data_IF_666504654866
#
_entry.id   IF_666504654866
#
_cell.length_a   1.000
_cell.length_b   1.000
_cell.length_c   1.000
_cell.angle_alpha   90.00
_cell.angle_beta   90.00
_cell.angle_gamma   90.00
#
_symmetry.space_group_name_H-M   'P 1'
#
loop_
_entity.id
_entity.type
_entity.pdbx_description
1 polymer ?
#
# COMPACT_ATOMS: atom_id res chain seq x y z
N UNK A 1 15.34 17.66 -0.15
CA UNK A 1 15.22 16.60 0.94
C UNK A 1 13.71 17.00 2.19
N UNK A 2 12.80 16.33 1.93
CA UNK A 2 11.81 16.44 2.75
C UNK A 2 12.22 15.60 4.03
N UNK A 3 12.51 16.30 5.13
CA UNK A 3 12.80 15.92 6.54
C UNK A 3 10.92 15.39 6.87
N UNK A 4 11.15 14.27 7.11
CA UNK A 4 9.70 13.59 7.73
C UNK A 4 9.94 14.07 9.18
N UNK A 5 8.28 14.57 9.52
CA UNK A 5 8.05 14.73 10.55
C UNK A 5 8.03 13.64 11.62
N UNK A 6 9.17 12.84 12.42
CA UNK A 6 8.57 12.09 13.08
C UNK A 6 7.37 11.41 13.16
N UNK A 7 7.18 10.39 12.82
CA UNK A 7 5.75 9.26 12.70
C UNK A 7 5.82 9.76 14.58
N UNK A 8 4.40 10.41 14.43
CA UNK A 8 4.15 10.40 16.01
C UNK A 8 3.83 8.97 16.10
N UNK A 9 3.77 8.47 17.53
CA UNK A 9 4.44 7.08 18.11
C UNK A 9 2.77 6.89 18.15
N UNK A 10 2.08 7.41 18.76
CA UNK A 10 0.52 7.44 19.27
C UNK A 10 -0.55 8.09 18.44
N UNK A 11 -1.29 6.48 17.86
CA UNK A 11 -2.57 6.65 16.60
C UNK A 11 -4.16 6.48 16.96
N UNK A 12 -4.64 7.67 16.78
CA UNK A 12 -6.02 6.77 17.05
C UNK A 12 -6.65 6.33 15.58
N UNK A 13 -6.84 5.09 15.79
CA UNK A 13 -7.46 4.69 14.44
C UNK A 13 -9.04 4.92 14.16
N UNK A 14 -9.65 5.29 13.47
CA UNK A 14 -10.86 6.04 12.94
C UNK A 14 -11.41 4.77 11.81
N UNK A 15 -12.38 3.78 11.87
CA UNK A 15 -12.97 2.92 11.39
C UNK A 15 -14.72 3.79 11.26
N UNK A 16 -15.27 3.68 9.63
CA UNK A 16 -16.34 4.01 9.51
C UNK A 16 -16.72 2.73 8.71
N UNK A 17 -18.25 2.31 9.06
CA UNK A 17 -18.98 1.30 8.59
C UNK A 17 -19.65 1.86 7.90
N UNK A 18 -19.81 2.07 6.97
CA UNK A 18 -20.89 2.17 5.42
C UNK A 18 -22.28 1.04 4.87
N UNK A 19 -22.12 0.01 5.98
CA UNK A 19 -23.13 -1.37 5.27
C UNK A 19 -22.13 -2.33 4.58
N UNK A 20 -20.93 -2.21 4.82
CA UNK A 20 -19.79 -3.22 3.83
C UNK A 20 -19.57 -4.57 4.56
N UNK A 21 -20.18 -4.60 6.19
CA UNK A 21 -19.83 -5.44 6.67
C UNK A 21 -18.20 -6.02 7.14
N UNK A 22 -17.83 -6.92 7.75
CA UNK A 22 -16.44 -7.22 7.90
C UNK A 22 -15.91 -6.28 8.66
N UNK A 23 -16.56 -5.64 9.71
CA UNK A 23 -15.90 -4.45 10.57
C UNK A 23 -14.76 -4.76 11.36
N UNK A 24 -14.68 -5.66 12.13
CA UNK A 24 -13.88 -6.20 12.98
C UNK A 24 -12.55 -6.88 12.33
N UNK A 25 -12.48 -7.76 11.31
CA UNK A 25 -11.44 -7.30 9.91
C UNK A 25 -10.79 -6.33 9.88
N UNK A 26 -11.81 -5.53 8.71
CA UNK A 26 -11.12 -4.33 8.44
C UNK A 26 -10.84 -3.76 9.59
N UNK A 27 -11.10 -3.33 10.90
CA UNK A 27 -10.21 -2.71 12.45
C UNK A 27 -8.83 -3.46 12.28
N UNK A 28 -9.20 -4.85 12.42
CA UNK A 28 -7.69 -5.58 13.12
C UNK A 28 -6.47 -5.23 11.73
N UNK A 29 -6.91 -5.32 10.28
CA UNK A 29 -6.39 -5.46 9.45
C UNK A 29 -5.35 -3.54 9.58
N UNK A 30 -6.47 -2.82 9.74
CA UNK A 30 -6.13 -1.27 9.88
C UNK A 30 -5.12 -1.54 11.18
N UNK A 31 -5.37 -1.91 12.50
CA UNK A 31 -4.20 -1.81 13.57
C UNK A 31 -2.97 -2.71 13.07
N UNK A 32 -2.83 -3.60 12.34
CA UNK A 32 -2.03 -4.23 11.69
C UNK A 32 -0.83 -3.16 10.51
N UNK A 33 -1.70 -2.45 10.35
CA UNK A 33 -1.75 -1.07 8.95
C UNK A 33 -0.64 -0.36 9.79
N UNK A 34 -1.46 -0.11 10.98
CA UNK A 34 -0.91 1.15 12.02
C UNK A 34 0.75 0.52 12.66
N UNK A 35 0.63 -0.39 13.26
CA UNK A 35 2.17 -0.98 13.76
C UNK A 35 2.54 -1.06 12.64
N UNK A 36 2.88 -1.78 11.58
CA UNK A 36 3.70 -1.76 10.69
C UNK A 36 4.29 -0.82 9.69
N UNK A 37 3.62 0.56 9.84
CA UNK A 37 3.93 1.46 9.44
C UNK A 37 4.86 2.33 11.33
N UNK A 38 4.82 1.70 12.04
CA UNK A 38 5.46 1.80 13.47
C UNK A 38 5.49 2.96 14.17
N UNK A 39 3.83 2.65 14.26
CA UNK A 39 2.55 3.78 15.12
C UNK A 39 2.10 2.46 15.96
N UNK A 40 1.96 2.84 17.16
CA UNK A 40 0.88 2.42 17.88
C UNK A 40 -0.42 2.58 17.90
N UNK A 41 -1.15 2.05 17.62
CA UNK A 41 -2.91 2.39 18.32
C UNK A 41 -3.43 2.54 19.64
N UNK A 42 -3.01 3.59 20.03
CA UNK A 42 -3.88 3.69 21.64
C UNK A 42 -5.51 3.99 21.82
N UNK A 43 -5.71 3.81 20.86
CA UNK A 43 -7.60 4.08 21.00
C UNK A 43 -8.55 3.71 19.30
N UNK A 44 -9.55 3.25 19.64
CA UNK A 44 -9.99 2.88 18.22
C UNK A 44 -11.30 3.33 18.11
N UNK A 45 -11.75 4.25 17.07
CA UNK A 45 -13.12 4.74 17.44
C UNK A 45 -13.86 3.88 16.18
N UNK A 46 -14.87 3.34 16.19
CA UNK A 46 -16.14 2.81 15.41
C UNK A 46 -16.91 3.39 15.28
N UNK A 47 -17.70 3.87 13.76
CA UNK A 47 -19.14 4.07 13.99
C UNK A 47 -19.79 3.99 12.74
N UNK A 48 -21.01 3.45 13.08
CA UNK A 48 -21.56 2.92 11.27
C UNK A 48 -22.68 4.62 11.28
N UNK A 49 -22.35 4.41 9.64
CA UNK A 49 -22.92 6.33 8.83
C UNK A 49 -23.40 5.48 7.60
N UNK A 50 -24.37 5.86 6.86
CA UNK A 50 -25.15 5.63 5.76
C UNK A 50 -24.17 6.34 4.70
N UNK A 51 -23.55 7.53 5.32
CA UNK A 51 -22.58 7.71 3.49
C UNK A 51 -21.55 8.55 4.18
N UNK A 52 -20.52 8.68 3.80
CA UNK A 52 -19.71 10.10 4.02
C UNK A 52 -19.94 11.35 4.10
N UNK A 53 -19.49 12.12 4.97
CA UNK A 53 -19.83 13.18 5.29
C UNK A 53 -19.29 14.54 4.26
N UNK A 54 -19.42 15.01 3.15
CA UNK A 54 -18.66 16.36 2.32
C UNK A 54 -17.60 16.72 2.62
N UNK A 55 -17.64 17.38 3.73
CA UNK A 55 -16.68 18.15 4.70
C UNK A 55 -16.03 17.48 5.82
N UNK A 56 -16.34 16.61 6.60
CA UNK A 56 -15.21 15.83 7.10
C UNK A 56 -15.36 14.02 7.60
N UNK A 57 -16.04 13.89 6.42
CA UNK A 57 -16.48 12.17 6.27
C UNK A 57 -16.99 11.62 7.47
N UNK A 58 -16.58 11.70 8.67
CA UNK A 58 -17.21 11.22 9.79
C UNK A 58 -18.54 12.03 10.21
N UNK A 59 -18.06 13.45 10.08
CA UNK A 59 -19.51 14.13 10.54
C UNK A 59 -19.05 15.01 11.98
N UNK A 60 -19.34 16.42 12.17
CA UNK A 60 -19.52 16.94 13.17
C UNK A 60 -19.17 16.39 14.18
N UNK A 61 -20.64 15.77 14.92
CA UNK A 61 -20.47 15.17 16.34
C UNK A 61 -19.51 14.04 16.58
N UNK A 62 -19.25 13.61 15.24
CA UNK A 62 -18.09 12.49 15.74
C UNK A 62 -16.73 12.98 15.57
N UNK A 63 -16.33 13.81 14.77
CA UNK A 63 -15.13 14.81 14.84
C UNK A 63 -15.49 15.16 16.39
N UNK A 64 -15.97 15.89 16.75
CA UNK A 64 -16.15 16.38 17.98
C UNK A 64 -15.48 15.22 19.33
N UNK A 65 -16.00 14.07 19.19
CA UNK A 65 -15.89 13.29 19.83
C UNK A 65 -14.31 12.38 20.14
N UNK A 66 -13.93 12.27 18.55
CA UNK A 66 -12.66 12.13 17.77
C UNK A 66 -11.28 13.37 18.97
N UNK A 67 -12.02 14.33 18.47
CA UNK A 67 -11.05 15.93 19.23
C UNK A 67 -10.55 15.26 20.35
N UNK A 68 -11.70 15.12 21.39
CA UNK A 68 -11.78 15.04 23.21
C UNK A 68 -10.91 13.49 23.31
N UNK A 69 -11.45 12.60 22.56
CA UNK A 69 -10.13 11.41 22.56
C UNK A 69 -9.18 11.85 22.45
N UNK A 70 -8.74 12.52 21.12
CA UNK A 70 -7.03 12.42 20.98
C UNK A 70 -6.23 13.39 22.03
N UNK A 71 -7.30 14.17 22.55
CA UNK A 71 -6.60 15.34 24.17
C UNK A 71 -6.62 14.34 25.22
N UNK A 72 -7.61 13.08 25.65
CA UNK A 72 -7.26 12.58 26.87
C UNK A 72 -6.31 11.11 26.47
N UNK A 73 -6.25 10.86 25.34
CA UNK A 73 -5.18 9.61 25.04
C UNK A 73 -3.65 10.35 24.72
N UNK A 74 -3.75 11.55 24.51
CA UNK A 74 -2.17 12.40 24.10
C UNK A 74 -1.70 11.37 22.90
N UNK A 75 -2.88 11.53 21.82
CA UNK A 75 -1.85 11.15 20.08
C UNK A 75 -1.76 12.32 19.17
N UNK A 76 -0.84 11.97 18.70
CA UNK A 76 -0.54 12.61 17.91
C UNK A 76 -0.81 13.07 16.23
N UNK A 77 -1.22 11.63 15.87
CA UNK A 77 -1.55 11.33 14.75
C UNK A 77 -2.92 10.62 15.01
N UNK A 78 -4.75 11.01 13.34
CA UNK A 78 -5.58 10.57 13.33
C UNK A 78 -5.46 9.76 12.36
N UNK A 79 -5.70 8.15 12.33
CA UNK A 79 -5.20 7.11 10.94
C UNK A 79 -6.83 7.10 10.78
N UNK A 80 -7.47 7.45 9.73
CA UNK A 80 -8.99 7.19 8.86
C UNK A 80 -8.22 6.18 8.10
N UNK A 81 -9.13 4.61 8.50
CA UNK A 81 -9.12 3.42 7.53
C UNK A 81 -9.97 3.99 6.13
N UNK A 82 -9.82 4.71 6.19
CA UNK A 82 -10.51 5.09 4.50
C UNK A 82 -9.78 6.22 3.74
N UNK A 83 -10.04 6.17 2.24
CA UNK A 83 -9.62 7.41 1.26
C UNK A 83 -10.11 8.42 1.74
N UNK A 84 -9.25 9.27 2.12
CA UNK A 84 -10.13 10.92 1.99
C UNK A 84 -9.93 11.53 1.11
N UNK A 85 -10.77 12.49 0.84
CA UNK A 85 -10.71 13.52 -0.59
C UNK A 85 -9.74 14.83 0.32
N UNK A 86 -8.55 15.38 -0.54
CA UNK A 86 -8.40 16.88 -0.30
C UNK A 86 -8.39 17.93 0.43
N UNK A 87 -9.85 17.73 0.56
CA UNK A 87 -10.86 18.65 1.12
C UNK A 87 -11.19 18.19 2.55
N UNK A 88 -11.79 17.10 2.49
CA UNK A 88 -11.83 16.30 4.12
C UNK A 88 -10.66 16.16 4.72
N UNK A 89 -9.50 15.65 4.58
CA UNK A 89 -8.26 15.82 5.35
C UNK A 89 -7.99 17.03 5.75
N UNK A 90 -8.16 17.95 4.95
CA UNK A 90 -7.65 19.45 5.24
C UNK A 90 -8.58 20.19 6.31
N UNK A 91 -9.63 20.08 6.66
CA UNK A 91 -11.00 20.31 7.61
C UNK A 91 -10.87 19.44 8.88
N UNK A 92 -10.24 18.31 8.94
CA UNK A 92 -10.11 17.13 9.93
C UNK A 92 -8.82 17.84 10.27
N UNK A 93 -7.99 17.94 9.50
CA UNK A 93 -6.11 18.71 10.64
C UNK A 93 -6.77 20.01 10.64
N UNK A 94 -7.68 20.41 10.88
CA UNK A 94 -8.49 21.95 11.39
C UNK A 94 -8.89 22.01 12.73
N UNK A 95 -10.30 20.71 12.54
CA UNK A 95 -11.01 20.87 13.31
C UNK A 95 -10.40 19.59 14.77
N UNK A 96 -9.32 18.69 14.53
CA UNK A 96 -8.84 18.01 15.37
C UNK A 96 -7.40 18.38 15.59
N UNK A 97 -6.97 19.09 15.35
CA UNK A 97 -5.52 20.23 15.54
C UNK A 97 -4.20 19.24 15.46
N UNK A 98 -4.32 17.81 15.08
CA UNK A 98 -3.82 17.04 14.63
C UNK A 98 -3.04 16.32 13.26
N UNK A 99 -2.09 15.91 13.10
CA UNK A 99 -2.02 15.02 11.78
C UNK A 99 -3.03 14.03 11.01
N UNK A 100 -3.69 14.15 9.88
CA UNK A 100 -4.58 13.60 9.55
C UNK A 100 -3.84 12.72 8.72
N UNK A 101 -3.87 10.99 8.23
CA UNK A 101 -3.57 10.11 7.41
C UNK A 101 -4.74 8.87 7.35
N UNK A 102 -4.22 8.97 6.25
CA UNK A 102 -5.79 8.53 4.75
C UNK A 102 -5.17 6.85 4.82
N UNK A 103 -5.91 6.19 4.43
CA UNK A 103 -5.17 4.93 3.97
C UNK A 103 -4.62 4.85 3.15
N UNK A 104 -4.69 5.40 2.14
CA UNK A 104 -3.39 5.80 0.94
C UNK A 104 -2.31 5.92 1.70
N UNK A 105 -2.02 7.11 2.35
CA UNK A 105 -0.71 7.79 2.79
C UNK A 105 -0.23 6.31 3.76
N UNK A 106 -1.15 6.00 4.50
CA UNK A 106 -0.69 5.32 5.51
C UNK A 106 -0.06 3.85 4.82
N UNK A 107 -0.36 3.31 3.74
CA UNK A 107 0.01 2.26 3.15
C UNK A 107 1.14 2.89 2.42
N UNK A 108 1.31 3.82 1.60
CA UNK A 108 2.42 4.21 0.87
C UNK A 108 3.78 4.85 1.86
N UNK A 109 3.72 4.87 3.49
CA UNK A 109 4.25 5.04 4.16
C UNK A 109 4.69 4.19 4.55
N UNK A 110 4.11 2.92 4.92
CA UNK A 110 4.49 1.41 4.95
C UNK A 110 5.47 1.34 3.82
N UNK A 111 5.40 0.95 2.65
CA UNK A 111 6.37 0.79 1.48
C UNK A 111 7.37 1.65 1.53
N UNK A 112 6.86 2.73 2.02
CA UNK A 112 8.42 3.54 1.91
C UNK A 112 9.42 3.47 3.19
N UNK A 113 8.89 2.20 4.36
CA UNK A 113 9.90 1.79 5.40
C UNK A 113 10.65 0.48 4.67
N UNK A 114 9.50 0.14 3.43
CA UNK A 114 9.93 -1.40 2.98
C UNK A 114 11.11 -1.46 1.69
N UNK A 115 10.87 -0.13 1.19
CA UNK A 115 11.94 -0.13 -0.11
C UNK A 115 13.23 -0.15 0.03
N UNK A 116 13.94 -1.15 -0.19
CA UNK A 116 15.47 -1.32 -0.36
C UNK A 116 16.33 -1.33 -0.99
N UNK A 117 15.60 -1.52 -2.65
CA UNK A 117 15.95 -1.40 -3.30
C UNK A 117 15.76 -0.15 -4.19
N UNK A 118 16.74 0.35 -5.18
CA UNK A 118 16.72 1.49 -5.95
C UNK A 118 15.31 2.12 -6.57
N UNK A 119 15.14 0.86 -7.17
CA UNK A 119 13.63 0.74 -8.27
C UNK A 119 12.22 1.27 -7.37
N UNK A 120 12.18 0.19 -6.04
CA UNK A 120 11.06 0.30 -5.36
C UNK A 120 11.41 1.75 -4.29
N UNK A 121 12.27 2.18 -4.11
CA UNK A 121 12.53 3.47 -3.73
C UNK A 121 11.44 4.71 -4.63
N UNK A 122 12.55 4.66 -6.36
CA UNK A 122 11.95 5.34 -6.81
C UNK A 122 10.23 5.18 -7.49
N UNK A 123 9.67 4.09 -7.07
CA UNK A 123 8.28 4.08 -7.13
C UNK A 123 7.44 4.11 -6.28
N UNK A 124 7.85 3.87 -4.99
CA UNK A 124 7.48 4.72 -3.88
C UNK A 124 7.28 6.24 -3.77
N UNK A 125 8.32 6.95 -4.38
CA UNK A 125 8.63 8.26 -4.62
C UNK A 125 7.59 9.03 -5.29
N UNK A 126 7.91 8.23 -6.07
CA UNK A 126 6.70 8.81 -7.57
C UNK A 126 4.93 8.31 -6.87
N UNK A 127 4.86 7.24 -6.41
CA UNK A 127 3.80 7.36 -5.60
C UNK A 127 3.00 8.35 -5.18
N UNK A 128 3.86 8.59 -3.72
CA UNK A 128 3.85 9.49 -2.74
C UNK A 128 3.82 10.81 -3.26
N UNK A 129 4.64 11.17 -4.27
CA UNK A 129 4.69 12.60 -4.80
C UNK A 129 3.12 12.84 -6.12
N UNK A 130 2.46 11.58 -6.27
CA UNK A 130 1.19 11.93 -6.98
C UNK A 130 -0.24 11.74 -5.95
N UNK A 131 0.19 11.31 -4.93
CA UNK A 131 -0.58 11.31 -4.22
C UNK A 131 -0.93 12.57 -3.41
N UNK A 132 0.56 13.37 -3.08
CA UNK A 132 0.70 14.78 -2.50
C UNK A 132 0.27 15.78 -3.62
N UNK A 133 0.23 15.34 -4.66
CA UNK A 133 -0.03 16.64 -6.03
C UNK A 133 -1.13 16.72 -5.75
N UNK A 134 -1.89 16.00 -5.47
CA UNK A 134 -3.43 15.97 -5.81
C UNK A 134 -3.79 17.04 -4.48
N UNK A 135 -3.14 16.58 -3.86
CA UNK A 135 -3.52 17.54 -2.07
C UNK A 135 -2.86 19.06 -1.78
N UNK A 136 -1.89 18.72 -2.59
CA UNK A 136 -1.13 20.14 -2.24
C UNK A 136 -2.02 21.96 -3.27
N UNK A 137 -2.93 21.46 -3.52
CA UNK A 137 -3.37 22.76 -4.78
C UNK A 137 -4.30 23.17 -3.76
N UNK A 138 -4.72 23.18 -2.64
CA UNK A 138 -5.26 24.26 -1.43
C UNK A 138 -4.81 24.46 -0.39
N UNK A 139 -3.75 23.53 -0.20
CA UNK A 139 -3.32 23.96 1.42
C UNK A 139 -2.34 25.19 1.79
N UNK A 140 -2.00 25.99 0.43
CA UNK A 140 -0.98 27.23 0.57
C UNK A 140 -2.37 28.02 0.66
N UNK A 141 -3.73 28.54 0.73
CA UNK A 141 -4.78 29.83 0.87
C UNK A 141 -3.99 30.07 2.19
N UNK A 142 -3.24 29.86 3.12
CA UNK A 142 -3.26 30.20 4.22
C UNK A 142 -1.38 31.32 4.18
N UNK A 143 -0.87 31.00 2.60
CA UNK A 143 0.58 31.77 2.80
C UNK A 143 0.36 32.95 1.67
N UNK A 144 -0.80 32.41 1.00
CA UNK A 144 -1.02 33.94 0.29
C UNK A 144 -2.04 34.99 1.06
N UNK A 145 -2.73 34.38 2.08
CA UNK A 145 -3.06 35.80 2.79
C UNK A 145 -2.08 36.69 3.70
N UNK A 146 -1.48 35.86 4.56
CA UNK A 146 -0.72 36.52 5.00
C UNK A 146 1.06 37.66 4.14
N UNK A 147 1.11 37.45 3.12
CA UNK A 147 1.18 38.28 1.92
C UNK A 147 0.41 39.67 1.11
N UNK A 148 -0.52 39.52 1.89
CA UNK A 148 -1.39 40.30 1.69
C UNK A 148 -0.54 41.88 1.54
N UNK A 149 -0.78 42.62 0.51
CA UNK A 149 -0.60 43.96 0.52
C UNK A 149 1.00 44.35 -0.14
N UNK A 150 1.10 45.14 -1.53
CA UNK A 150 2.27 45.66 -2.03
C UNK A 150 3.32 45.10 -2.14
N UNK A 151 3.90 44.94 -3.26
CA UNK A 151 5.63 45.48 -3.57
C UNK A 151 6.31 43.96 -4.26
N UNK A 152 5.75 43.02 -4.51
CA UNK A 152 6.32 42.02 -5.23
C UNK A 152 6.76 42.45 -6.78
N UNK A 153 6.86 43.33 -7.32
CA UNK A 153 7.15 43.96 -8.89
C UNK A 153 8.63 42.24 -9.01
N UNK A 154 8.40 41.07 -9.55
CA UNK A 154 9.03 39.93 -9.50
C UNK A 154 8.49 38.91 -10.68
N UNK A 155 8.65 38.00 -11.24
CA UNK A 155 8.45 38.01 -12.00
C UNK A 155 7.15 36.77 -12.15
N UNK A 156 5.90 37.15 -12.85
CA UNK A 156 4.25 37.10 -12.27
C UNK A 156 3.80 35.52 -12.29
N UNK A 157 4.61 34.71 -11.78
CA UNK A 157 4.17 33.14 -11.80
C UNK A 157 4.20 33.21 -10.02
N UNK A 158 2.39 32.28 -10.01
CA UNK A 158 1.95 32.83 -8.53
C UNK A 158 3.47 31.76 -7.90
N UNK A 159 3.30 31.55 -6.54
CA UNK A 159 4.77 30.54 -6.27
C UNK A 159 3.85 29.03 -5.56
N UNK A 160 2.30 28.97 -5.79
CA UNK A 160 1.63 27.86 -5.93
C UNK A 160 2.16 26.92 -7.43
N UNK A 161 1.91 27.95 -8.37
CA UNK A 161 2.40 27.54 -9.71
C UNK A 161 3.78 27.23 -9.89
N UNK A 162 5.01 27.45 -9.39
CA UNK A 162 6.04 27.23 -9.27
C UNK A 162 5.97 26.03 -8.77
N UNK A 163 5.82 26.18 -7.32
CA UNK A 163 5.78 25.03 -7.21
C UNK A 163 5.01 23.42 -7.47
N UNK A 164 3.84 23.49 -8.18
CA UNK A 164 2.99 22.87 -8.82
C UNK A 164 4.07 22.41 -10.23
N UNK A 165 4.50 23.48 -10.63
CA UNK A 165 5.71 23.14 -11.59
C UNK A 165 6.61 22.09 -11.38
N UNK A 166 7.42 22.32 -10.58
CA UNK A 166 8.45 22.00 -10.10
C UNK A 166 8.22 20.35 -9.50
N UNK A 167 6.92 19.98 -8.85
CA UNK A 167 6.32 18.66 -8.41
C UNK A 167 6.26 17.99 -9.65
N UNK A 168 5.68 18.69 -10.57
CA UNK A 168 4.94 17.86 -12.02
C UNK A 168 6.56 17.74 -13.13
N UNK A 169 7.62 18.38 -13.05
CA UNK A 169 8.97 18.21 -13.24
C UNK A 169 9.78 17.18 -12.67
N UNK A 170 9.45 16.56 -11.19
CA UNK A 170 10.11 16.17 -10.70
C UNK A 170 9.31 14.16 -10.97
N UNK A 171 7.81 14.44 -11.13
CA UNK A 171 7.47 13.03 -11.52
C UNK A 171 7.33 12.35 -12.57
N UNK A 172 7.58 13.90 -13.97
CA UNK A 172 8.05 13.20 -15.16
C UNK A 172 9.67 13.18 -14.93
N UNK A 173 10.38 13.20 -14.39
CA UNK A 173 12.03 13.34 -14.72
C UNK A 173 12.21 11.51 -13.74
N UNK A 174 11.16 11.19 -12.76
CA UNK A 174 10.91 9.27 -11.98
C UNK A 174 9.93 8.74 -13.03
N UNK A 175 9.03 9.11 -13.80
CA UNK A 175 8.65 8.28 -14.63
C UNK A 175 9.43 7.62 -16.00
N UNK A 176 10.42 8.86 -16.72
CA UNK A 176 11.52 8.64 -17.36
C UNK A 176 11.83 7.49 -16.92
N UNK A 177 12.72 7.83 -15.36
CA UNK A 177 13.44 6.54 -15.34
C UNK A 177 13.10 5.17 -14.91
N UNK A 178 11.79 5.23 -14.30
CA UNK A 178 10.96 3.99 -14.47
C UNK A 178 11.29 3.45 -15.47
N UNK A 179 10.84 3.58 -16.89
CA UNK A 179 10.52 3.55 -18.48
C UNK A 179 12.06 2.81 -18.37
N UNK A 180 13.19 3.34 -18.05
CA UNK A 180 14.03 2.73 -18.72
C UNK A 180 14.51 1.57 -18.04
N UNK A 181 14.64 1.54 -16.40
CA UNK A 181 14.14 -0.07 -15.35
C UNK A 181 13.33 -1.07 -16.25
N UNK A 182 12.36 -0.77 -16.81
CA UNK A 182 11.61 -1.52 -17.62
C UNK A 182 12.47 -1.76 -18.65
N UNK A 183 12.59 -0.85 -19.24
CA UNK A 183 13.52 -1.57 -21.04
C UNK A 183 14.48 -2.68 -20.18
N UNK A 184 15.12 -2.76 -19.00
CA UNK A 184 16.60 -3.32 -18.86
C UNK A 184 15.74 -5.06 -18.68
N UNK A 185 14.90 -4.59 -17.63
CA UNK A 185 13.94 -5.82 -16.99
C UNK A 185 13.32 -6.93 -18.53
N UNK A 186 12.86 -5.92 -19.33
CA UNK A 186 11.87 -6.82 -20.91
C UNK A 186 13.96 -7.39 -21.25
N UNK A 187 15.01 -6.49 -21.36
CA UNK A 187 15.63 -7.68 -21.83
C UNK A 187 15.85 -8.94 -21.20
N UNK A 188 16.32 -9.05 -20.24
CA UNK A 188 16.30 -9.58 -19.37
C UNK A 188 15.29 -10.88 -19.11
N UNK A 189 13.88 -10.77 -19.40
CA UNK A 189 13.31 -11.65 -19.79
C UNK A 189 12.82 -12.65 -20.97
N UNK A 190 13.60 -11.44 -21.93
CA UNK A 190 13.76 -12.75 -23.36
C UNK A 190 15.00 -13.51 -23.31
N UNK A 191 16.13 -13.49 -22.44
CA UNK A 191 17.07 -13.31 -22.20
C UNK A 191 16.26 -14.90 -21.64
N UNK A 192 15.42 -15.02 -20.97
CA UNK A 192 15.20 -16.13 -19.83
C UNK A 192 13.87 -16.85 -20.95
N UNK A 193 13.28 -16.51 -21.61
CA UNK A 193 12.57 -17.00 -22.42
C UNK A 193 12.91 -18.05 -23.38
N UNK A 194 14.29 -17.30 -24.02
CA UNK A 194 15.02 -18.29 -24.70
C UNK A 194 16.17 -19.11 -24.00
N UNK A 195 15.67 -19.72 -22.93
CA UNK A 195 16.56 -21.15 -22.03
C UNK A 195 15.56 -21.66 -21.79
N UNK A 196 13.88 -21.87 -22.18
CA UNK A 196 12.96 -22.52 -21.31
C UNK A 196 12.72 -22.65 -20.34
N UNK A 197 12.90 -21.76 -18.85
CA UNK A 197 12.94 -21.98 -17.32
C UNK A 197 12.07 -21.64 -17.10
N UNK A 198 11.18 -22.15 -16.24
CA UNK A 198 9.55 -21.80 -15.89
C UNK A 198 9.91 -20.94 -15.07
N UNK A 199 8.50 -20.09 -15.07
CA UNK A 199 8.34 -18.69 -14.01
C UNK A 199 7.42 -19.12 -13.22
N UNK A 200 7.67 -19.25 -11.75
CA UNK A 200 6.59 -19.45 -10.90
C UNK A 200 6.47 -18.19 -10.06
N UNK A 201 5.22 -17.55 -9.67
CA UNK A 201 5.43 -16.87 -8.78
C UNK A 201 4.12 -16.59 -7.70
N UNK A 202 4.73 -16.59 -6.48
CA UNK A 202 3.32 -16.34 -5.37
C UNK A 202 3.09 -15.67 -5.43
N UNK A 203 1.80 -15.57 -5.13
CA UNK A 203 0.64 -14.64 -4.75
C UNK A 203 -0.57 -14.80 -4.31
N UNK A 204 -0.81 -13.84 -3.25
CA UNK A 204 -2.02 -13.65 -2.30
C UNK A 204 -2.10 -12.68 -1.17
N UNK A 205 -2.84 -12.51 -0.23
CA UNK A 205 -3.15 -11.47 0.45
C UNK A 205 -1.84 -11.38 1.42
N UNK A 206 -1.47 -10.05 1.76
CA UNK A 206 -0.51 -9.51 2.90
C UNK A 206 -0.63 -10.87 3.92
N UNK A 207 0.27 -11.44 5.00
CA UNK A 207 0.33 -12.23 6.21
C UNK A 207 0.03 -13.61 5.71
N UNK A 208 -0.41 -13.86 4.72
CA UNK A 208 -0.97 -15.40 3.91
C UNK A 208 0.60 -16.06 4.59
N UNK A 209 1.63 -15.97 4.41
CA UNK A 209 2.88 -16.84 4.23
C UNK A 209 3.39 -17.13 3.49
N UNK A 210 3.40 -16.13 2.49
CA UNK A 210 3.81 -16.08 1.19
C UNK A 210 5.60 -16.06 1.08
N UNK A 211 5.90 -15.33 1.64
CA UNK A 211 7.60 -15.54 1.93
C UNK A 211 8.05 -16.61 3.06
N UNK A 212 7.21 -16.98 3.65
CA UNK A 212 7.94 -17.95 4.64
C UNK A 212 7.52 -19.52 3.66
N UNK A 213 6.57 -19.50 2.65
CA UNK A 213 6.87 -20.61 1.62
C UNK A 213 7.87 -20.59 0.76
N UNK A 214 8.21 -19.12 0.40
CA UNK A 214 9.17 -19.12 -0.36
C UNK A 214 10.50 -19.48 -0.04
N UNK A 215 10.91 -19.12 1.36
CA UNK A 215 11.87 -19.56 2.26
C UNK A 215 12.13 -20.91 2.49
N UNK A 216 10.85 -21.71 2.55
CA UNK A 216 11.08 -23.24 2.86
C UNK A 216 11.68 -23.72 1.57
N UNK A 217 10.65 -23.43 0.54
CA UNK A 217 11.21 -24.17 -1.21
C UNK A 217 12.51 -23.71 -1.38
N UNK A 218 13.07 -22.01 -1.20
CA UNK A 218 14.09 -21.66 -1.45
C UNK A 218 15.37 -21.97 -0.90
N UNK A 219 15.32 -22.25 0.36
CA UNK A 219 16.10 -22.02 1.72
C UNK A 219 16.93 -20.82 1.22
N UNK A 220 15.76 -20.05 1.04
CA UNK A 220 16.60 -18.46 1.12
C UNK A 220 15.98 -17.77 2.52
N UNK A 221 17.12 -16.85 2.92
CA UNK A 221 16.79 -15.96 4.40
C UNK A 221 16.29 -15.27 4.46
N UNK A 222 15.08 -15.61 3.40
CA UNK A 222 14.17 -13.90 3.02
C UNK A 222 13.41 -13.47 4.42
N UNK A 223 13.33 -12.07 4.53
CA UNK A 223 12.82 -11.21 5.41
C UNK A 223 11.12 -11.95 6.07
N UNK A 224 10.84 -12.57 7.13
CA UNK A 224 9.04 -12.76 6.91
C UNK A 224 9.06 -12.54 8.10
N UNK A 225 8.03 -11.77 8.67
CA UNK A 225 7.52 -11.48 9.86
C UNK A 225 6.34 -11.12 9.78
N UNK A 226 5.94 -10.92 10.70
CA UNK A 226 3.72 -11.01 11.16
C UNK A 226 3.46 -9.48 10.73
N UNK A 227 3.95 -8.99 9.87
CA UNK A 227 3.72 -7.34 9.85
C UNK A 227 2.88 -7.19 7.70
N UNK A 228 2.20 -6.24 7.48
CA UNK A 228 1.71 -6.42 6.35
C UNK A 228 2.84 -5.24 5.61
N UNK A 229 2.95 -5.83 4.54
CA UNK A 229 3.90 -5.55 3.25
C UNK A 229 5.53 -5.59 3.40
N UNK A 230 5.92 -7.21 4.64
CA UNK A 230 7.00 -7.83 4.72
C UNK A 230 7.32 -7.50 4.00
N UNK A 231 7.26 -8.16 2.31
CA UNK A 231 7.81 -8.40 1.37
C UNK A 231 7.42 -7.08 0.19
N UNK A 232 8.08 -6.25 -0.28
CA UNK A 232 8.03 -4.89 -1.38
C UNK A 232 8.67 -5.28 -2.40
N UNK A 233 10.29 -5.68 -2.44
CA UNK A 233 10.92 -6.08 -3.55
C UNK A 233 10.76 -7.75 -3.70
N UNK A 234 10.60 -7.53 -5.00
CA UNK A 234 10.36 -8.89 -5.83
C UNK A 234 11.65 -9.39 -5.44
N UNK A 235 11.42 -10.98 -4.88
CA UNK A 235 12.42 -11.48 -4.77
C UNK A 235 12.63 -13.26 -5.55
N UNK A 236 13.38 -13.22 -7.13
CA UNK A 236 13.52 -13.91 -7.61
C UNK A 236 14.94 -15.02 -7.01
N UNK A 237 14.45 -16.20 -7.37
CA UNK A 237 16.01 -17.49 -7.21
C UNK A 237 15.41 -18.47 -8.31
N UNK A 238 16.58 -19.14 -8.38
CA UNK A 238 16.57 -20.43 -9.00
C UNK A 238 16.55 -22.12 -8.47
N UNK A 239 15.59 -22.31 -8.21
CA UNK A 239 15.03 -23.66 -7.84
C UNK A 239 15.15 -25.03 -8.08
N UNK A 240 15.48 -26.30 -8.48
CA UNK A 240 15.15 -27.36 -8.80
C UNK A 240 14.51 -28.28 -8.07
N UNK A 241 13.23 -28.81 -9.44
CA UNK A 241 11.98 -29.21 -8.67
C UNK A 241 11.89 -30.66 -9.48
N UNK A 242 12.68 -31.33 -9.08
CA UNK A 242 13.15 -33.18 -9.53
C UNK A 242 12.36 -32.79 -11.24
N UNK A 243 11.46 -33.65 -11.42
CA UNK A 243 11.24 -33.65 -12.45
C UNK A 243 10.53 -32.75 -13.81
N UNK A 244 10.26 -31.28 -12.96
CA UNK A 244 9.94 -30.00 -13.45
C UNK A 244 11.37 -29.30 -13.75
N UNK A 245 12.42 -29.93 -13.66
CA UNK A 245 14.32 -29.10 -13.69
C UNK A 245 14.29 -28.34 -12.89
N UNK A 246 14.88 -26.98 -13.72
CA UNK A 246 15.21 -25.63 -13.32
C UNK A 246 13.73 -24.71 -13.60
N UNK A 247 13.39 -24.55 -11.76
CA UNK A 247 12.69 -23.20 -12.22
C UNK A 247 12.97 -21.59 -11.23
N UNK A 248 12.36 -20.70 -12.25
CA UNK A 248 12.72 -19.61 -11.00
C UNK A 248 11.28 -19.31 -10.30
N UNK A 249 11.41 -19.33 -9.11
CA UNK A 249 10.55 -18.83 -8.31
C UNK A 249 10.57 -17.04 -7.74
N UNK A 250 9.72 -16.55 -7.88
CA UNK A 250 9.43 -15.38 -7.20
C UNK A 250 8.45 -14.55 -6.08
N UNK A 251 9.23 -14.67 -4.95
CA UNK A 251 8.16 -13.43 -4.11
C UNK A 251 7.25 -12.23 -4.49
N UNK A 252 6.61 -12.19 -4.54
CA UNK A 252 5.43 -10.90 -5.28
C UNK A 252 5.01 -9.95 -3.71
N UNK A 253 4.96 -8.80 -3.77
CA UNK A 253 4.21 -8.24 -2.86
C UNK A 253 3.04 -8.52 -2.39
N UNK A 254 2.32 -8.96 -0.94
CA UNK A 254 1.56 -9.03 -0.81
C UNK A 254 0.28 -7.99 -1.17
N UNK A 255 -0.97 -7.86 -1.45
CA UNK A 255 -2.10 -7.73 -1.65
C UNK A 255 -3.33 -7.25 -0.28
N UNK A 256 -3.82 -6.33 0.15
CA UNK A 256 -4.83 -6.22 0.73
C UNK A 256 -5.86 -5.53 0.34
N UNK A 257 -7.01 -5.79 0.92
CA UNK A 257 -8.14 -4.71 0.30
C UNK A 257 -8.11 -3.03 -0.43
N UNK A 258 -8.74 -3.23 -0.60
CA UNK A 258 -9.12 -1.49 -1.09
C UNK A 258 -7.75 -0.91 -1.79
N UNK A 259 -6.46 -1.59 -2.36
CA UNK A 259 -5.55 -1.35 -2.56
C UNK A 259 -5.92 -0.11 -3.69
N UNK A 260 -5.40 0.97 -3.63
CA UNK A 260 -5.56 2.24 -3.93
C UNK A 260 -4.79 2.32 -5.69
N UNK A 261 -5.75 2.35 -6.47
CA UNK A 261 -5.29 2.24 -8.40
C UNK A 261 -4.19 3.33 -8.68
N UNK A 262 -3.75 4.04 -8.16
CA UNK A 262 -2.46 4.83 -8.18
C UNK A 262 -1.32 4.10 -7.60
N UNK A 263 -1.64 3.09 -6.75
CA UNK A 263 -0.44 2.70 -5.83
C UNK A 263 -0.27 0.88 -7.02
N UNK A 264 -1.55 0.78 -7.48
CA UNK A 264 -1.18 -0.09 -8.33
C UNK A 264 -0.17 -0.25 -9.84
N UNK A 265 -0.82 1.64 -10.11
CA UNK A 265 -0.22 2.31 -11.16
C UNK A 265 1.29 2.18 -10.56
N UNK A 266 1.90 2.45 -9.81
CA UNK A 266 3.29 2.70 -9.09
C UNK A 266 3.97 1.41 -9.18
N UNK A 267 2.71 0.37 -8.62
CA UNK A 267 3.71 -1.18 -8.42
C UNK A 267 3.78 -1.90 -9.68
N UNK A 268 2.78 -1.50 -10.77
CA UNK A 268 2.70 -2.11 -11.89
C UNK A 268 4.01 -2.76 -12.90
N UNK A 269 5.48 -1.99 -12.57
CA UNK A 269 6.65 -2.44 -12.89
C UNK A 269 7.19 -3.87 -11.99
N UNK A 270 6.78 -4.29 -10.48
CA UNK A 270 6.43 -5.02 -9.69
C UNK A 270 5.90 -6.06 -10.21
N UNK A 271 4.60 -5.89 -10.25
CA UNK A 271 3.81 -6.87 -10.80
C UNK A 271 3.40 -7.53 -11.98
N UNK A 272 4.27 -6.90 -12.81
CA UNK A 272 4.24 -7.08 -14.28
C UNK A 272 5.33 -8.90 -14.59
N UNK A 273 6.42 -8.71 -13.39
CA UNK A 273 6.77 -10.28 -13.28
C UNK A 273 5.90 -10.97 -13.11
N UNK A 274 4.28 -11.02 -11.87
CA UNK A 274 3.43 -11.84 -12.04
C UNK A 274 3.05 -11.98 -13.19
N UNK A 275 2.67 -11.28 -13.85
CA UNK A 275 1.53 -10.70 -15.30
C UNK A 275 2.38 -11.80 -16.27
N UNK A 276 3.42 -12.18 -16.26
CA UNK A 276 4.51 -13.24 -17.18
C UNK A 276 5.06 -14.32 -16.67
N UNK A 277 4.26 -15.01 -15.45
CA UNK A 277 4.61 -16.13 -14.74
C UNK A 277 4.00 -17.20 -15.76
N UNK A 278 4.29 -18.28 -15.53
CA UNK A 278 4.00 -19.69 -16.23
C UNK A 278 3.08 -20.22 -15.25
N UNK A 279 2.70 -19.66 -13.71
CA UNK A 279 2.03 -20.37 -12.70
C UNK A 279 2.34 -19.32 -11.78
N UNK A 280 0.86 -18.83 -11.20
CA UNK A 280 0.73 -18.77 -9.99
C UNK A 280 0.38 -19.30 -8.86
N UNK A 281 1.16 -19.32 -7.91
CA UNK A 281 1.22 -20.19 -7.02
C UNK A 281 0.23 -18.93 -5.74
N UNK A 282 -1.02 -19.00 -5.54
CA UNK A 282 -1.98 -18.42 -4.90
C UNK A 282 -1.83 -19.11 -3.70
N UNK A 283 -1.13 -18.30 -2.67
CA UNK A 283 -1.11 -18.89 -0.98
C UNK A 283 -2.29 -18.09 -0.39
N UNK A 284 -2.80 -18.79 0.31
CA UNK A 284 -4.76 -18.33 1.17
C UNK A 284 -3.82 -18.77 2.59
N UNK A 285 -4.36 -17.73 3.27
CA UNK A 285 -4.32 -18.14 4.67
C UNK A 285 -5.82 -18.92 5.21
N UNK A 286 -5.52 -20.13 5.28
CA UNK A 286 -6.46 -20.75 6.02
C UNK A 286 -7.25 -20.85 7.82
N UNK A 287 -6.53 -20.12 8.00
CA UNK A 287 -7.31 -19.91 9.21
C UNK A 287 -7.75 -18.53 9.39
N UNK A 288 -7.66 -18.06 8.51
CA UNK A 288 -8.43 -16.43 8.16
C UNK A 288 -10.32 -16.51 7.73
N UNK A 289 -11.50 -16.14 8.57
CA UNK A 289 -12.61 -15.83 8.36
C UNK A 289 -12.74 -15.61 7.51
N UNK A 290 -12.09 -14.17 6.60
CA UNK A 290 -12.23 -13.83 5.89
C UNK A 290 -11.83 -13.99 4.40
N UNK A 291 -11.33 -15.38 4.19
CA UNK A 291 -10.47 -16.09 3.32
C UNK A 291 -10.87 -15.83 1.91
N UNK A 292 -12.58 -16.25 1.89
CA UNK A 292 -13.13 -15.77 0.56
C UNK A 292 -12.63 -14.75 0.32
N UNK A 293 -13.32 -13.61 0.91
CA UNK A 293 -13.19 -12.44 0.29
C UNK A 293 -11.76 -11.57 0.15
N UNK A 294 -10.46 -12.25 0.39
CA UNK A 294 -9.23 -12.28 0.71
C UNK A 294 -8.64 -12.88 -1.26
N UNK A 295 -9.43 -13.83 -1.48
CA UNK A 295 -9.36 -14.84 -2.90
C UNK A 295 -9.72 -13.91 -3.62
N UNK A 296 -10.70 -13.15 -3.31
CA UNK A 296 -11.82 -12.13 -4.56
C UNK A 296 -11.04 -11.12 -4.69
N UNK A 297 -10.77 -10.55 -3.72
CA UNK A 297 -9.85 -9.02 -3.41
C UNK A 297 -8.55 -9.71 -4.59
N UNK A 298 -7.58 -10.78 -4.15
CA UNK A 298 -6.78 -10.86 -4.99
C UNK A 298 -6.56 -11.33 -6.13
N UNK A 299 -8.12 -12.00 -6.77
CA UNK A 299 -8.59 -12.25 -8.01
C UNK A 299 -9.01 -11.32 -8.85
N UNK A 300 -9.29 -9.76 -8.21
CA UNK A 300 -9.60 -8.96 -8.62
C UNK A 300 -8.33 -7.97 -9.33
N UNK A 301 -7.62 -7.87 -8.18
CA UNK A 301 -5.77 -7.52 -8.49
C UNK A 301 -5.61 -8.47 -9.35
N UNK A 302 -5.46 -9.44 -9.43
CA UNK A 302 -4.78 -10.14 -10.73
C UNK A 302 -5.76 -9.94 -12.11
N UNK A 303 -6.62 -9.67 -11.99
CA UNK A 303 -7.24 -9.18 -13.32
C UNK A 303 -7.12 -7.38 -13.92
N UNK A 304 -6.83 -6.52 -12.83
CA UNK A 304 -6.62 -5.57 -13.77
C UNK A 304 -4.69 -5.29 -13.90
N UNK A 305 -4.19 -6.33 -13.74
CA UNK A 305 -2.72 -6.18 -14.11
C UNK A 305 -2.80 -7.68 -15.31
N UNK A 306 -3.70 -7.93 -15.66
CA UNK A 306 -3.65 -8.50 -16.85
C UNK A 306 -2.81 -10.31 -16.64
N UNK A 307 -2.99 -10.67 -15.14
CA UNK A 307 -2.48 -12.01 -14.91
C UNK A 307 -3.26 -12.89 -14.50
N UNK A 308 -5.33 -12.58 -14.77
CA UNK A 308 -5.93 -13.41 -14.78
C UNK A 308 -6.13 -14.50 -15.25
N UNK A 309 -5.73 -14.80 -16.77
CA UNK A 309 -5.73 -16.50 -17.64
C UNK A 309 -4.61 -17.09 -17.29
N UNK A 310 -3.59 -16.54 -15.99
CA UNK A 310 -2.58 -17.46 -16.08
C UNK A 310 -2.95 -18.52 -15.07
N UNK A 311 -2.53 -20.13 -15.03
CA UNK A 311 -2.89 -21.30 -14.18
C UNK A 311 -2.57 -20.77 -12.89
N UNK A 312 -3.33 -21.07 -12.06
CA UNK A 312 -3.51 -20.53 -10.55
C UNK A 312 -3.44 -22.05 -9.95
N UNK A 313 -2.25 -22.38 -9.03
CA UNK A 313 -2.12 -23.16 -7.93
C UNK A 313 -3.05 -22.36 -6.65
N UNK A 314 -3.71 -22.77 -5.75
CA UNK A 314 -4.40 -22.76 -4.37
C UNK A 314 -3.13 -23.16 -3.85
N UNK A 315 -3.25 -22.80 -2.88
CA UNK A 315 -2.32 -23.13 -1.40
C UNK A 315 -2.67 -22.86 -0.35
N UNK A 316 -3.32 -23.53 0.46
CA UNK A 316 -4.34 -23.97 1.78
C UNK A 316 -3.04 -23.78 2.91
N UNK A 317 -2.82 -22.63 2.99
CA UNK A 317 -1.66 -22.13 4.18
C UNK A 317 -2.03 -22.16 5.88
N UNK A 318 -1.18 -22.25 6.56
CA UNK A 318 -1.33 -22.05 8.07
C UNK A 318 -1.99 -23.16 8.70
N UNK A 319 -2.30 -24.55 8.20
CA UNK A 319 -2.69 -25.71 8.50
C UNK A 319 -2.96 -26.41 9.54
N UNK A 320 -1.62 -25.83 10.48
CA UNK A 320 -1.28 -25.99 12.00
C UNK A 320 -2.34 -25.38 12.70
N UNK A 321 -3.11 -23.81 12.52
CA UNK A 321 -3.61 -23.13 13.03
C UNK A 321 -5.02 -24.02 12.73
N UNK A 322 -6.01 -25.25 11.73
CA UNK A 322 -7.01 -25.23 11.70
C UNK A 322 -6.72 -26.52 11.62
N UNK A 323 -5.52 -27.47 12.15
CA UNK A 323 -5.57 -28.64 12.57
C UNK A 323 -5.81 -29.48 11.11
N UNK A 324 -6.03 -29.17 10.11
CA UNK A 324 -6.13 -29.62 9.13
C UNK A 324 -4.94 -30.55 8.41
N UNK A 325 -5.29 -31.81 7.87
CA UNK A 325 -3.78 -32.68 7.46
C UNK A 325 -3.50 -32.09 6.18
N UNK A 326 -1.97 -32.05 5.78
CA UNK A 326 -1.14 -31.58 4.31
C UNK A 326 -1.93 -33.01 3.49
N UNK A 327 -2.78 -32.22 2.35
CA UNK A 327 -3.30 -33.15 1.48
C UNK A 327 -3.12 -32.37 -0.12
N UNK A 328 -3.73 -33.05 -1.15
CA UNK A 328 -3.67 -32.20 -2.72
C UNK A 328 -4.91 -32.37 -3.05
N UNK A 329 -6.20 -31.87 -3.31
CA UNK A 329 -7.11 -32.24 -4.08
C UNK A 329 -6.83 -31.53 -5.25
#
# INVERSE_FOLDING_TARGET
MFERPASGNRAVLVQLDFGEGATAERVSEAALLVGSAGAEVVATVVARRRAPDPALFAGRGKVAEIASLIRSVDADIVIFNHELAPGQQRNLERELQCRVVDRNTLILDIFALRAKSHEGKLQVELAQLEHLSTRLVRGWTHLERQKGGIGLRGPGEKQLETDRRLLGQRVKQLRSRLKTHEKQRKVRRRARERREVASVSLVGYTNAGKSTLFNAITKAGSYAADQLFATLDTTSRRVYLGEAGHVVMSDTVGFIRDLPHQLVAAFHATLEETASADLLIHVVDSASEDRDAQIAAVNGVLEEIGAGEIPQLLVWNKIDLTHAEPGVE
#
